data_IF_748155586587
#
_entry.id   IF_748155586587
#
_cell.length_a   1.000
_cell.length_b   1.000
_cell.length_c   1.000
_cell.angle_alpha   90.00
_cell.angle_beta   90.00
_cell.angle_gamma   90.00
#
_symmetry.space_group_name_H-M   'P 1'
#
loop_
_entity.id
_entity.type
_entity.pdbx_description
1 polymer ?
#
# COMPACT_ATOMS: atom_id res chain seq x y z
N UNK A 1 -24.63 41.91 24.10
CA UNK A 1 -24.52 43.30 24.22
C UNK A 1 -23.45 44.19 22.65
N UNK A 2 -24.19 44.94 21.80
CA UNK A 2 -23.45 45.74 20.79
C UNK A 2 -23.44 44.64 19.58
N UNK A 3 -23.06 44.89 18.10
CA UNK A 3 -23.16 46.62 17.66
C UNK A 3 -22.14 46.60 17.10
N UNK A 4 -21.19 47.32 15.97
CA UNK A 4 -22.01 47.38 14.94
C UNK A 4 -20.73 47.00 13.74
N UNK A 5 -20.85 46.34 12.19
CA UNK A 5 -21.98 47.33 11.23
C UNK A 5 -20.96 48.43 10.72
N UNK A 6 -21.40 48.69 8.87
CA UNK A 6 -20.70 49.85 8.32
C UNK A 6 -19.39 49.14 7.26
N UNK A 7 -19.35 49.20 6.28
CA UNK A 7 -20.03 49.79 4.89
C UNK A 7 -18.92 50.76 4.38
N UNK A 8 -19.73 50.28 3.38
CA UNK A 8 -19.18 51.35 1.76
C UNK A 8 -17.13 51.01 1.14
N UNK A 9 -17.07 51.51 0.01
CA UNK A 9 -17.39 50.61 -1.52
C UNK A 9 -17.26 52.07 -2.37
N UNK A 10 -17.00 51.99 -3.59
CA UNK A 10 -17.73 52.88 -4.74
C UNK A 10 -16.13 53.28 -5.68
N UNK A 11 -16.09 52.86 -7.30
CA UNK A 11 -15.83 53.35 -8.39
C UNK A 11 -14.26 54.26 -8.32
N UNK A 12 -13.70 54.08 -9.42
CA UNK A 12 -13.96 54.52 -10.97
C UNK A 12 -12.26 54.53 -11.40
N UNK A 13 -11.85 54.35 -12.57
CA UNK A 13 -12.61 54.97 -14.33
C UNK A 13 -13.06 53.28 -15.30
N UNK A 14 -13.17 53.00 -16.48
CA UNK A 14 -14.04 54.05 -17.70
C UNK A 14 -12.72 54.12 -18.63
N UNK A 15 -12.23 53.54 -19.35
CA UNK A 15 -11.67 53.78 -21.05
C UNK A 15 -12.17 52.72 -21.87
N UNK A 16 -12.62 52.78 -23.08
CA UNK A 16 -13.09 52.28 -23.98
C UNK A 16 -11.90 52.21 -25.79
N UNK A 17 -12.06 51.35 -26.35
CA UNK A 17 -12.11 51.33 -27.60
C UNK A 17 -12.09 52.36 -28.46
N UNK A 18 -12.01 52.41 -29.97
CA UNK A 18 -12.00 51.75 -30.95
C UNK A 18 -11.52 50.52 -31.80
N UNK A 19 -11.88 50.17 -32.91
CA UNK A 19 -12.06 49.56 -34.39
C UNK A 19 -11.17 49.24 -35.02
N UNK A 20 -11.23 48.19 -36.19
CA UNK A 20 -10.53 47.50 -36.82
C UNK A 20 -11.02 46.48 -37.47
N UNK A 21 -11.97 46.32 -38.15
CA UNK A 21 -12.47 45.46 -39.09
C UNK A 21 -12.10 45.25 -40.27
N UNK A 22 -12.07 44.48 -40.88
CA UNK A 22 -12.17 44.41 -42.51
C UNK A 22 -12.17 42.69 -42.97
N UNK A 23 -12.87 42.43 -44.39
CA UNK A 23 -13.29 41.26 -44.91
C UNK A 23 -11.84 40.42 -45.64
N UNK A 24 -12.32 39.07 -45.98
CA UNK A 24 -11.14 38.23 -46.87
C UNK A 24 -12.17 37.15 -46.99
N UNK A 25 -12.64 36.78 -47.67
CA UNK A 25 -13.08 35.46 -48.15
C UNK A 25 -12.62 35.16 -49.48
N UNK A 26 -11.64 34.28 -49.39
CA UNK A 26 -10.56 33.53 -50.91
C UNK A 26 -10.60 32.10 -50.82
N UNK A 27 -11.18 31.19 -51.48
CA UNK A 27 -10.70 30.22 -51.81
C UNK A 27 -10.30 30.14 -52.99
N UNK A 28 -8.90 28.83 -52.95
CA UNK A 28 -8.18 28.51 -54.05
C UNK A 28 -7.90 26.66 -54.11
N UNK A 29 -8.63 26.44 -54.82
CA UNK A 29 -8.76 25.22 -55.43
C UNK A 29 -7.51 24.83 -56.13
N UNK A 30 -6.68 24.17 -55.91
CA UNK A 30 -5.56 23.20 -57.29
C UNK A 30 -5.17 21.71 -57.03
N UNK A 31 -5.32 21.47 -58.05
CA UNK A 31 -5.36 19.86 -58.41
C UNK A 31 -4.07 19.10 -58.07
N UNK A 32 -4.36 17.53 -57.41
CA UNK A 32 -2.85 16.84 -57.20
C UNK A 32 -2.41 16.74 -58.28
N UNK A 33 -0.87 16.22 -58.08
CA UNK A 33 0.24 15.70 -58.80
C UNK A 33 0.78 14.51 -58.19
N UNK A 34 0.91 13.53 -58.00
CA UNK A 34 1.71 12.23 -57.40
C UNK A 34 3.31 12.48 -57.58
N UNK A 35 4.08 12.08 -56.27
CA UNK A 35 5.28 11.65 -56.66
C UNK A 35 5.60 12.07 -54.85
N UNK A 36 6.39 10.38 -54.44
CA UNK A 36 6.73 10.43 -52.96
C UNK A 36 6.63 9.09 -52.27
N UNK A 37 7.33 8.17 -52.33
CA UNK A 37 7.78 7.10 -51.84
C UNK A 37 7.92 6.50 -50.61
N UNK A 38 6.80 5.87 -49.95
CA UNK A 38 6.85 5.02 -48.80
C UNK A 38 8.10 5.31 -47.70
N UNK A 39 7.64 6.36 -46.79
CA UNK A 39 8.55 5.62 -45.26
C UNK A 39 7.94 5.97 -44.44
N UNK A 40 7.01 5.95 -44.61
CA UNK A 40 5.58 5.82 -42.70
C UNK A 40 6.42 4.64 -42.03
N UNK A 41 8.02 4.88 -41.25
CA UNK A 41 8.33 4.26 -40.39
C UNK A 41 7.37 3.84 -39.39
N UNK A 42 7.21 2.08 -38.52
CA UNK A 42 6.07 1.98 -37.63
C UNK A 42 7.28 2.57 -36.42
N UNK A 43 6.57 3.64 -35.76
CA UNK A 43 6.80 4.27 -34.57
C UNK A 43 6.05 3.55 -34.11
N UNK A 44 5.90 2.62 -33.40
CA UNK A 44 5.25 2.02 -32.25
C UNK A 44 4.98 3.28 -31.20
N UNK A 45 3.82 3.35 -30.57
CA UNK A 45 3.78 4.17 -29.95
C UNK A 45 4.07 3.51 -28.33
N UNK A 46 4.98 4.51 -27.49
CA UNK A 46 6.03 4.51 -26.60
C UNK A 46 5.11 3.26 -25.58
N UNK A 47 5.09 2.01 -25.46
CA UNK A 47 4.19 1.20 -24.46
C UNK A 47 3.93 1.66 -23.13
N UNK A 48 2.72 2.80 -23.08
CA UNK A 48 2.58 3.61 -22.04
C UNK A 48 1.94 2.82 -21.12
N UNK A 49 2.49 1.93 -20.22
CA UNK A 49 2.66 1.02 -19.08
C UNK A 49 1.05 1.40 -18.44
N UNK A 50 0.26 0.45 -18.49
CA UNK A 50 -1.03 1.23 -18.54
C UNK A 50 -1.26 1.00 -16.67
N UNK A 51 -2.30 1.91 -16.46
CA UNK A 51 -2.24 2.38 -14.96
C UNK A 51 -3.34 1.08 -14.10
N UNK A 52 -2.67 0.98 -13.10
CA UNK A 52 -3.16 -0.09 -12.08
C UNK A 52 -1.83 -1.47 -12.39
N UNK A 53 -1.28 -1.95 -13.13
CA UNK A 53 -0.65 -2.79 -13.46
C UNK A 53 1.02 -3.16 -12.74
N UNK A 54 1.22 -2.42 -11.89
CA UNK A 54 2.50 -1.92 -10.92
C UNK A 54 2.27 -3.44 -10.31
N UNK A 55 3.10 -4.40 -10.19
CA UNK A 55 2.94 -5.57 -9.10
C UNK A 55 4.58 -4.99 -8.52
N UNK A 56 4.65 -5.20 -6.67
CA UNK A 56 5.35 -5.23 -5.91
C UNK A 56 6.07 -6.30 -5.65
N UNK A 57 7.04 -6.64 -4.90
CA UNK A 57 7.58 -7.56 -4.48
C UNK A 57 7.69 -7.16 -2.91
N UNK A 58 7.16 -8.49 -2.19
CA UNK A 58 7.06 -8.16 -0.81
C UNK A 58 8.05 -9.50 -0.14
N UNK A 59 8.97 -9.49 0.67
CA UNK A 59 9.43 -10.36 1.49
C UNK A 59 9.02 -9.75 3.08
N UNK A 60 7.99 -10.44 3.32
CA UNK A 60 7.37 -11.00 4.68
C UNK A 60 8.25 -11.76 5.64
N UNK A 61 8.89 -11.39 6.21
CA UNK A 61 9.94 -11.96 6.67
C UNK A 61 9.42 -11.67 8.46
N UNK A 62 10.10 -13.19 9.33
CA UNK A 62 9.38 -13.04 10.39
C UNK A 62 9.46 -12.38 11.48
N UNK A 63 10.86 -11.78 11.33
CA UNK A 63 11.53 -10.29 11.74
C UNK A 63 11.39 -9.04 11.33
N UNK A 64 11.64 -8.59 10.36
CA UNK A 64 11.64 -7.95 9.34
C UNK A 64 10.97 -7.70 8.12
N UNK A 65 10.55 -6.88 7.56
CA UNK A 65 9.87 -7.23 6.08
C UNK A 65 10.15 -5.98 5.26
N UNK A 66 10.63 -6.45 3.47
CA UNK A 66 10.93 -5.51 2.78
C UNK A 66 10.18 -5.71 1.53
N UNK A 67 9.90 -4.27 1.19
CA UNK A 67 9.12 -4.27 -0.38
C UNK A 67 9.84 -3.35 -1.25
N UNK A 68 9.58 -3.98 -2.46
CA UNK A 68 10.55 -3.86 -3.75
C UNK A 68 9.48 -3.36 -5.06
N UNK A 69 10.20 -2.17 -5.64
CA UNK A 69 9.33 -1.99 -7.16
C UNK A 69 10.37 -2.76 -8.17
N UNK A 70 9.78 -2.39 -9.54
CA UNK A 70 10.40 -2.52 -10.56
C UNK A 70 11.02 -1.17 -11.39
N UNK A 71 11.98 -0.42 -11.39
CA UNK A 71 12.21 0.73 -12.15
C UNK A 71 12.85 0.23 -13.68
N UNK A 72 11.96 0.19 -14.63
CA UNK A 72 12.09 -0.33 -15.81
C UNK A 72 12.74 -1.65 -16.05
N UNK A 73 14.25 -1.68 -15.95
CA UNK A 73 14.21 -3.48 -15.94
C UNK A 73 14.93 -3.95 -14.47
N UNK A 74 15.01 -2.86 -13.79
CA UNK A 74 16.02 -2.98 -12.37
C UNK A 74 15.18 -3.21 -11.12
N UNK A 75 15.34 -4.14 -10.18
CA UNK A 75 14.65 -4.15 -8.65
C UNK A 75 15.06 -2.97 -7.97
N UNK A 76 14.26 -2.38 -7.28
CA UNK A 76 14.45 -1.77 -6.14
C UNK A 76 13.80 -1.74 -4.74
N UNK A 77 14.55 -1.53 -3.65
CA UNK A 77 14.18 -1.84 -2.54
C UNK A 77 13.72 -0.19 -2.21
N UNK A 78 12.41 0.11 -2.01
CA UNK A 78 11.96 0.95 -1.51
C UNK A 78 12.43 1.68 0.04
N UNK A 79 12.53 2.89 0.72
CA UNK A 79 12.25 3.21 1.99
C UNK A 79 10.68 3.51 2.36
N UNK A 80 10.76 3.20 3.95
CA UNK A 80 9.63 3.41 4.34
C UNK A 80 9.28 4.95 4.89
N UNK A 81 8.22 5.12 5.29
CA UNK A 81 7.83 6.32 6.25
C UNK A 81 9.29 6.73 7.67
N UNK A 82 9.76 5.17 7.98
CA UNK A 82 11.05 5.83 9.08
C UNK A 82 12.28 5.92 8.37
N UNK A 83 12.60 6.38 6.80
CA UNK A 83 13.60 5.85 6.36
C UNK A 83 14.29 5.17 6.04
N UNK A 84 13.98 4.16 6.45
CA UNK A 84 14.17 2.79 6.61
C UNK A 84 14.32 1.49 5.46
N UNK A 85 14.92 0.70 4.66
CA UNK A 85 14.93 -0.37 3.68
C UNK A 85 14.14 -1.35 4.13
N UNK A 86 13.89 -1.38 5.33
CA UNK A 86 13.16 -2.37 6.33
C UNK A 86 12.27 -2.24 7.32
N UNK A 87 11.33 -2.92 7.44
CA UNK A 87 10.19 -2.43 8.58
C UNK A 87 10.12 -3.15 9.62
N UNK A 88 10.23 -3.27 10.67
CA UNK A 88 10.17 -4.37 11.70
C UNK A 88 8.76 -5.32 11.44
N UNK A 89 8.32 -6.63 11.56
CA UNK A 89 7.46 -7.54 10.84
C UNK A 89 6.85 -7.84 12.85
N UNK A 90 6.70 -6.36 13.04
CA UNK A 90 5.43 -6.41 14.65
C UNK A 90 4.87 -5.41 15.04
N UNK A 91 3.39 -5.85 15.24
CA UNK A 91 2.26 -5.59 15.40
C UNK A 91 1.50 -4.56 16.65
N UNK A 92 1.14 -3.82 17.30
CA UNK A 92 1.18 -3.82 18.55
C UNK A 92 -0.31 -2.65 18.22
N UNK A 93 -1.57 -3.04 19.25
CA UNK A 93 -2.58 -2.35 19.74
C UNK A 93 -2.49 -1.45 21.26
N UNK A 94 -2.28 -0.48 21.19
CA UNK A 94 -2.05 0.55 22.31
C UNK A 94 -3.63 0.33 23.29
N UNK A 95 -3.39 1.10 24.47
CA UNK A 95 -4.49 0.94 25.35
C UNK A 95 -5.98 1.68 24.75
N UNK A 96 -6.08 2.62 23.95
CA UNK A 96 -7.28 2.94 23.49
C UNK A 96 -7.39 2.06 21.83
N UNK A 97 -6.93 0.88 22.00
CA UNK A 97 -7.23 0.30 20.56
C UNK A 97 -6.41 0.40 19.10
N UNK A 98 -5.73 1.63 19.23
CA UNK A 98 -5.25 2.05 17.85
C UNK A 98 -3.92 1.17 17.88
N UNK A 99 -4.06 0.72 16.39
CA UNK A 99 -2.96 0.21 15.74
C UNK A 99 -1.49 0.87 15.27
N UNK A 100 -0.34 0.18 15.95
CA UNK A 100 0.76 0.39 15.65
C UNK A 100 1.53 -0.99 14.44
N UNK A 101 2.09 -0.29 13.79
CA UNK A 101 2.73 -1.30 12.58
C UNK A 101 4.15 -0.91 12.57
N UNK A 102 5.41 -1.89 12.47
CA UNK A 102 6.62 -1.51 12.35
C UNK A 102 7.19 -0.93 12.91
N UNK A 103 8.15 0.07 13.27
CA UNK A 103 9.23 1.07 13.80
C UNK A 103 8.17 1.49 15.25
N UNK A 104 7.04 2.42 14.97
CA UNK A 104 6.55 2.61 16.04
C UNK A 104 5.78 1.86 17.67
N UNK A 105 5.60 -0.04 16.40
CA UNK A 105 4.55 -1.01 17.37
C UNK A 105 6.44 -1.80 18.11
N UNK A 106 7.68 -1.92 17.47
CA UNK A 106 8.94 -2.09 18.18
C UNK A 106 9.53 -1.17 19.70
N UNK A 107 9.12 -0.13 19.07
CA UNK A 107 9.54 0.71 20.25
C UNK A 107 8.56 0.68 21.70
N UNK A 108 7.49 0.19 21.51
CA UNK A 108 6.56 0.58 22.67
C UNK A 108 6.74 -1.22 23.19
N UNK A 109 7.35 -2.23 22.65
CA UNK A 109 7.45 -3.73 22.87
C UNK A 109 7.45 -4.02 24.27
N UNK A 110 8.18 -3.13 25.07
CA UNK A 110 8.90 -3.50 26.31
C UNK A 110 7.79 -2.60 27.14
N UNK A 111 7.23 -2.04 27.40
CA UNK A 111 5.99 -1.35 28.16
C UNK A 111 4.67 -1.71 27.85
N UNK A 112 4.33 -2.35 26.65
CA UNK A 112 3.28 -3.16 26.42
C UNK A 112 3.45 -4.34 25.76
N UNK A 113 4.04 -5.21 26.62
CA UNK A 113 4.51 -6.51 26.00
C UNK A 113 3.27 -7.32 25.46
N UNK A 114 2.20 -7.80 26.44
CA UNK A 114 1.16 -8.44 25.59
C UNK A 114 0.04 -8.06 24.63
N UNK A 115 0.36 -7.37 24.56
CA UNK A 115 -0.52 -6.68 23.35
C UNK A 115 0.66 -6.12 21.84
N UNK A 116 1.38 -6.76 21.96
CA UNK A 116 2.73 -6.60 21.01
C UNK A 116 2.84 -7.83 20.40
N UNK A 117 2.70 -8.04 19.11
CA UNK A 117 3.05 -9.41 18.38
C UNK A 117 4.13 -9.25 17.24
N UNK A 118 4.81 -10.34 17.44
CA UNK A 118 6.42 -10.18 16.40
C UNK A 118 6.24 -11.81 16.46
N UNK A 119 7.04 -12.54 15.66
CA UNK A 119 7.03 -13.54 15.42
C UNK A 119 6.46 -14.44 14.65
N UNK A 120 4.64 -13.56 14.93
CA UNK A 120 3.81 -14.78 14.37
C UNK A 120 3.85 -15.31 13.32
N UNK A 121 4.29 -15.04 12.25
CA UNK A 121 4.96 -15.58 10.58
C UNK A 121 5.17 -17.44 11.07
N UNK A 122 5.36 -17.34 12.28
CA UNK A 122 5.72 -18.91 13.29
C UNK A 122 4.51 -19.66 13.32
N UNK A 123 3.41 -19.04 13.96
CA UNK A 123 2.17 -19.17 14.50
C UNK A 123 1.66 -19.81 12.51
N UNK A 124 1.65 -18.66 11.75
CA UNK A 124 0.77 -18.54 10.30
C UNK A 124 0.49 -20.03 9.86
N UNK A 125 -0.93 -20.34 9.78
CA UNK A 125 -0.96 -22.01 9.59
C UNK A 125 -0.60 -23.28 9.93
N UNK A 126 -0.67 -22.66 11.51
CA UNK A 126 -0.78 -23.90 12.63
C UNK A 126 -1.81 -24.21 13.24
N UNK A 127 -2.24 -24.96 13.59
CA UNK A 127 -2.53 -25.64 14.72
C UNK A 127 -2.24 -24.96 16.61
N UNK A 128 -3.47 -24.81 17.40
CA UNK A 128 -2.84 -24.65 18.61
C UNK A 128 -1.91 -25.65 18.98
N UNK A 129 -2.72 -26.33 18.89
CA UNK A 129 -1.85 -27.67 19.48
C UNK A 129 -0.55 -28.69 18.99
N UNK A 130 -0.06 -27.89 18.14
CA UNK A 130 1.02 -27.87 17.49
C UNK A 130 2.20 -27.83 18.42
N UNK A 131 3.51 -28.63 18.30
CA UNK A 131 4.88 -28.56 19.17
C UNK A 131 5.20 -27.28 18.99
N UNK A 132 5.51 -26.69 17.85
CA UNK A 132 6.28 -25.80 17.49
C UNK A 132 5.30 -24.46 18.20
N UNK A 133 3.88 -24.14 18.53
CA UNK A 133 3.28 -24.11 18.45
C UNK A 133 3.44 -23.59 19.97
N UNK A 134 3.26 -24.68 20.61
CA UNK A 134 3.67 -25.11 22.03
C UNK A 134 4.51 -24.82 22.29
N UNK A 135 5.84 -24.31 21.70
CA UNK A 135 7.34 -23.70 22.17
C UNK A 135 7.26 -22.61 22.16
N UNK A 136 6.48 -22.08 21.03
CA UNK A 136 6.69 -20.11 20.98
C UNK A 136 5.90 -19.85 22.01
N UNK A 137 4.52 -19.99 22.86
CA UNK A 137 3.88 -20.01 23.82
C UNK A 137 4.37 -19.40 25.27
N UNK A 138 5.64 -20.28 24.93
CA UNK A 138 6.91 -20.77 26.29
C UNK A 138 8.54 -19.63 26.14
N UNK A 139 7.77 -18.32 25.17
CA UNK A 139 9.18 -17.83 24.74
C UNK A 139 8.35 -16.34 24.34
N UNK A 140 7.36 -16.32 23.85
CA UNK A 140 6.27 -15.02 23.69
C UNK A 140 5.72 -14.41 25.26
N UNK A 141 5.97 -13.15 25.00
CA UNK A 141 4.78 -12.49 26.69
C UNK A 141 3.26 -12.21 25.55
N UNK A 142 2.89 -12.14 24.70
CA UNK A 142 1.74 -12.19 24.39
C UNK A 142 1.15 -13.25 24.47
N UNK A 143 -0.42 -12.93 24.62
CA UNK A 143 -1.28 -14.17 24.38
C UNK A 143 -1.46 -15.25 22.82
N UNK A 144 -1.09 -16.41 22.97
CA UNK A 144 -1.65 -17.47 22.29
C UNK A 144 -3.02 -18.03 22.74
N UNK A 145 -3.88 -17.87 21.84
CA UNK A 145 -5.08 -19.02 21.75
C UNK A 145 -5.53 -19.70 21.02
N UNK A 146 -6.69 -20.89 21.27
CA UNK A 146 -7.56 -21.82 20.51
C UNK A 146 -8.16 -21.20 19.59
N UNK A 147 -8.39 -20.98 18.06
CA UNK A 147 -9.32 -20.62 17.72
C UNK A 147 -10.93 -21.67 17.41
N UNK A 148 -11.58 -21.37 17.25
CA UNK A 148 -13.00 -22.25 17.64
C UNK A 148 -12.80 -22.94 16.37
N UNK A 149 -12.11 -23.33 15.36
CA UNK A 149 -11.58 -24.35 14.13
C UNK A 149 -10.13 -24.82 14.59
N UNK A 150 -9.70 -24.79 15.96
CA UNK A 150 -8.31 -25.48 16.62
C UNK A 150 -6.84 -24.57 16.21
N UNK A 151 -6.90 -23.41 15.15
CA UNK A 151 -5.89 -23.14 14.80
C UNK A 151 -4.93 -22.10 15.92
N UNK A 152 -3.73 -21.41 16.11
CA UNK A 152 -3.23 -21.26 16.89
C UNK A 152 -3.33 -19.12 16.74
N UNK A 153 -4.39 -18.71 17.48
CA UNK A 153 -4.66 -17.27 16.68
C UNK A 153 -3.83 -16.87 18.08
N UNK A 154 -3.75 -15.14 18.46
CA UNK A 154 -3.31 -14.18 19.20
C UNK A 154 -4.41 -13.37 19.61
N UNK A 155 -4.27 -13.06 21.26
CA UNK A 155 -5.50 -11.88 21.29
C UNK A 155 -4.74 -10.32 22.13
N UNK A 156 -5.20 -9.59 21.77
CA UNK A 156 -4.92 -8.36 22.33
C UNK A 156 -6.23 -7.55 22.71
N UNK A 157 -6.07 -7.09 23.94
CA UNK A 157 -7.16 -6.43 24.40
C UNK A 157 -8.69 -6.85 24.58
N UNK A 158 -8.38 -8.29 24.78
CA UNK A 158 -9.79 -9.41 24.58
C UNK A 158 -10.50 -9.27 23.34
N UNK A 159 -9.50 -9.27 22.50
CA UNK A 159 -10.04 -9.21 21.04
C UNK A 159 -8.70 -10.31 20.04
N UNK A 160 -9.56 -11.42 19.66
CA UNK A 160 -8.63 -12.53 19.00
C UNK A 160 -8.13 -12.17 17.45
N UNK A 161 -7.10 -12.40 17.20
CA UNK A 161 -6.36 -12.23 15.48
C UNK A 161 -5.66 -13.84 14.82
N UNK A 162 -6.50 -13.91 13.83
CA UNK A 162 -5.73 -14.83 13.44
C UNK A 162 -3.70 -14.42 12.80
N UNK A 163 -3.06 -15.54 12.49
CA UNK A 163 -1.84 -14.71 12.66
C UNK A 163 -1.85 -14.37 10.96
N UNK A 164 -2.58 -14.40 9.77
CA UNK A 164 -3.00 -14.13 8.68
C UNK A 164 -3.55 -12.53 8.94
N UNK A 165 -4.60 -12.10 10.01
CA UNK A 165 -4.69 -10.45 10.19
C UNK A 165 -3.24 -10.21 10.75
N UNK A 166 -2.65 -10.59 11.66
CA UNK A 166 -1.13 -9.73 11.68
C UNK A 166 -0.56 -9.53 10.83
N UNK A 167 -0.29 -10.67 10.25
CA UNK A 167 0.51 -10.53 8.40
C UNK A 167 0.14 -9.30 8.07
N UNK A 168 -1.24 -9.37 7.84
CA UNK A 168 -2.47 -8.96 6.77
C UNK A 168 -1.54 -6.90 7.16
N UNK A 169 -1.77 -6.56 8.70
CA UNK A 169 -1.61 -4.94 8.89
C UNK A 169 0.26 -4.74 8.47
N UNK A 170 1.20 -5.83 8.27
CA UNK A 170 2.65 -5.60 8.12
C UNK A 170 2.50 -5.68 6.75
N UNK A 171 1.64 -6.36 5.95
CA UNK A 171 1.41 -5.91 4.22
C UNK A 171 0.84 -4.94 4.10
N UNK A 172 -0.21 -4.36 4.45
CA UNK A 172 -0.95 -3.15 4.10
C UNK A 172 -0.26 -1.77 4.39
N UNK A 173 1.31 -1.97 5.63
CA UNK A 173 2.32 -1.11 5.78
C UNK A 173 3.09 -1.31 4.65
N UNK A 174 3.80 -2.36 4.04
CA UNK A 174 4.24 -2.22 2.94
C UNK A 174 3.62 -2.03 1.61
N UNK A 175 2.33 -2.05 1.62
CA UNK A 175 1.46 -1.65 -0.08
C UNK A 175 1.76 0.03 0.41
N UNK A 176 1.19 0.80 1.45
CA UNK A 176 1.21 2.46 1.97
C UNK A 176 2.38 2.77 1.49
N UNK A 177 3.75 2.20 1.50
CA UNK A 177 5.20 2.22 1.43
C UNK A 177 5.30 1.96 -0.08
N UNK A 178 4.91 1.38 -0.64
CA UNK A 178 4.74 1.60 -1.91
C UNK A 178 4.26 2.61 -2.97
N UNK A 179 3.07 2.88 -2.35
CA UNK A 179 1.71 3.70 -2.79
C UNK A 179 1.99 5.42 -3.09
N UNK A 180 2.87 5.63 -2.09
CA UNK A 180 3.29 6.27 -1.53
C UNK A 180 4.78 6.66 -1.94
N UNK A 181 5.43 5.74 -2.69
CA UNK A 181 6.44 6.02 -3.47
C UNK A 181 5.86 5.95 -4.97
N UNK A 182 5.51 5.19 -5.42
CA UNK A 182 4.96 5.40 -6.78
C UNK A 182 3.83 6.45 -7.12
N UNK A 183 3.30 7.42 -6.08
CA UNK A 183 2.51 8.29 -6.24
C UNK A 183 1.23 7.92 -6.82
N UNK A 184 0.89 6.75 -6.83
CA UNK A 184 -0.72 5.94 -6.91
C UNK A 184 -0.68 4.36 -6.60
N UNK A 185 -2.07 4.49 -6.42
CA UNK A 185 -2.76 2.55 -5.74
C UNK A 185 -1.89 1.48 -6.77
N UNK A 186 -1.90 0.40 -5.76
CA UNK A 186 -0.95 -1.15 -6.03
C UNK A 186 -2.27 -2.07 -5.87
N UNK A 187 -2.38 -2.20 -6.74
CA UNK A 187 -3.56 -3.40 -7.17
C UNK A 187 -2.67 -5.08 -6.37
N UNK A 188 -1.54 -4.99 -6.85
CA UNK A 188 -0.95 -6.67 -7.40
C UNK A 188 0.05 -6.75 -6.68
N UNK A 189 0.71 -7.63 -5.71
CA UNK A 189 2.19 -8.33 -5.27
C UNK A 189 2.04 -9.61 -5.00
N UNK A 190 3.49 -9.66 -5.52
CA UNK A 190 4.08 -11.15 -4.72
C UNK A 190 4.89 -11.16 -3.50
N UNK A 191 4.32 -12.04 -2.64
CA UNK A 191 4.63 -12.06 -0.99
C UNK A 191 5.46 -13.25 -0.90
N UNK A 192 6.57 -13.24 -0.10
CA UNK A 192 7.37 -14.33 0.27
C UNK A 192 6.55 -15.48 0.75
N UNK A 193 7.03 -16.64 0.57
CA UNK A 193 6.82 -17.96 1.75
C UNK A 193 8.26 -18.68 1.72
N UNK A 194 8.65 -19.23 3.37
CA UNK A 194 9.81 -20.39 3.03
C UNK A 194 9.49 -21.27 2.31
N UNK A 195 10.54 -21.93 1.33
CA UNK A 195 10.46 -22.72 0.83
C UNK A 195 9.92 -24.56 1.47
N UNK A 196 10.07 -24.89 3.23
CA UNK A 196 9.75 -25.81 4.07
C UNK A 196 7.88 -25.36 4.23
N UNK A 197 7.71 -24.51 3.52
CA UNK A 197 6.22 -23.65 3.92
C UNK A 197 5.37 -25.10 3.75
N UNK A 198 3.81 -25.59 4.23
CA UNK A 198 2.92 -26.83 3.70
C UNK A 198 1.78 -25.55 3.25
N UNK A 199 1.23 -26.18 2.30
CA UNK A 199 -0.02 -25.62 2.05
C UNK A 199 -1.07 -24.98 2.78
N UNK A 200 -1.10 -25.25 4.20
CA UNK A 200 -2.20 -24.34 5.15
C UNK A 200 -1.37 -23.40 4.93
N UNK A 201 0.17 -23.19 5.76
CA UNK A 201 0.64 -22.12 5.57
C UNK A 201 1.04 -21.03 4.40
N UNK A 202 0.99 -21.80 3.41
CA UNK A 202 1.13 -20.86 2.16
C UNK A 202 -0.03 -20.16 1.88
N UNK A 203 -1.09 -20.76 2.13
CA UNK A 203 -2.90 -20.66 1.74
C UNK A 203 -2.72 -19.59 2.71
N UNK A 204 -2.77 -19.69 4.20
CA UNK A 204 -3.22 -18.58 5.04
C UNK A 204 -2.32 -17.22 5.12
N UNK A 205 -1.29 -17.46 4.11
CA UNK A 205 -0.16 -15.59 3.62
C UNK A 205 -0.93 -15.31 2.89
N UNK A 206 -1.20 -16.05 1.72
CA UNK A 206 -2.31 -15.88 0.49
C UNK A 206 -3.65 -14.98 0.93
N UNK A 207 -4.03 -15.40 2.32
CA UNK A 207 -4.82 -15.01 2.84
C UNK A 207 -4.70 -13.73 3.50
N UNK A 208 -3.47 -13.75 4.48
CA UNK A 208 -2.84 -12.24 4.57
C UNK A 208 -2.66 -11.38 3.71
N UNK A 209 -2.34 -11.62 2.07
CA UNK A 209 -2.18 -10.18 1.65
C UNK A 209 -4.16 -10.40 0.86
N UNK A 210 -4.92 -11.23 0.93
CA UNK A 210 -6.28 -10.79 0.20
C UNK A 210 -6.97 -9.80 1.66
N UNK A 211 -6.47 -10.06 2.68
CA UNK A 211 -6.80 -9.22 3.77
C UNK A 211 -6.51 -7.53 3.80
N UNK A 212 -5.06 -7.67 3.48
CA UNK A 212 -4.19 -6.57 3.15
C UNK A 212 -4.66 -5.86 1.94
N UNK A 213 -5.36 -6.47 0.12
CA UNK A 213 -5.74 -5.55 -0.44
C UNK A 213 -7.22 -5.48 -0.73
N UNK A 214 -8.18 -6.08 0.70
CA UNK A 214 -9.41 -6.14 0.06
C UNK A 214 -10.05 -4.85 1.18
N UNK A 215 -8.61 -3.88 1.86
CA UNK A 215 -8.70 -2.95 2.56
C UNK A 215 -8.35 -1.59 1.51
N UNK A 216 -8.24 -2.20 0.48
CA UNK A 216 -8.54 -0.95 -0.23
C UNK A 216 -10.22 -0.84 -1.03
N UNK A 217 -10.31 0.36 -1.31
CA UNK A 217 -11.50 0.78 -2.17
C UNK A 217 -11.41 0.19 -3.32
N UNK A 218 -12.09 -0.19 -3.85
CA UNK A 218 -12.06 -0.25 -5.36
C UNK A 218 -12.97 1.21 -5.83
N UNK A 219 -12.35 2.39 -6.07
CA UNK A 219 -13.38 3.55 -6.19
C UNK A 219 -14.24 4.37 -4.81
N UNK A 220 -13.06 5.33 -5.20
CA UNK A 220 -13.93 6.84 -4.19
C UNK A 220 -13.10 8.01 -4.72
#
# INVERSE_FOLDING_TARGET
MAASLVLRAMRRRDLASPLGSLSGNIKSTWAASHLGSKLAGLARPFSAKPAGNDVIGIDLGTTNSCVAVMEGKNPKVIENSEGSRTTPSVVAFNQKGELLVGTPAKRQAVTNPTNTFFGTKRLIGRRFDDPQTQKEMKMVPFKIVKAPNGDAWVEANGQQYSPSQIGAFVLTKMKETAESYLGKSVSKAVITVPAYFNDAQRQATKDAGRIAWARCPENY
#
